data_IF_479563300728
#
_entry.id   IF_479563300728
#
_cell.length_a   1.000
_cell.length_b   1.000
_cell.length_c   1.000
_cell.angle_alpha   90.00
_cell.angle_beta   90.00
_cell.angle_gamma   90.00
#
_symmetry.space_group_name_H-M   'P 1'
#
loop_
_entity.id
_entity.type
_entity.pdbx_description
1 polymer ?
#
# COMPACT_ATOMS: atom_id res chain seq x y z
N UNK A 1 11.03 -14.49 12.07
CA UNK A 1 9.86 -15.56 12.62
C UNK A 1 10.20 -16.51 11.98
N UNK A 2 9.48 -17.66 12.65
CA UNK A 2 10.64 -18.59 12.17
C UNK A 2 8.99 -19.46 11.24
N UNK A 3 9.08 -20.38 10.58
CA UNK A 3 7.97 -20.52 9.40
C UNK A 3 6.98 -21.11 10.63
N UNK A 4 6.76 -22.48 11.56
CA UNK A 4 5.66 -23.01 11.84
C UNK A 4 4.84 -21.54 13.22
N UNK A 5 5.68 -20.87 13.55
CA UNK A 5 5.22 -18.98 14.22
C UNK A 5 4.31 -18.14 13.48
N UNK A 6 4.83 -18.61 11.70
CA UNK A 6 3.98 -17.68 10.93
C UNK A 6 2.63 -18.55 10.75
N UNK A 7 2.83 -19.65 10.61
CA UNK A 7 1.82 -20.70 10.48
C UNK A 7 0.88 -20.85 11.11
N UNK A 8 1.00 -20.88 12.65
CA UNK A 8 0.30 -20.30 13.69
C UNK A 8 -0.73 -18.96 13.74
N UNK A 9 0.47 -17.83 13.26
CA UNK A 9 -0.58 -16.56 12.76
C UNK A 9 -1.29 -16.66 11.58
N UNK A 10 -1.02 -17.19 10.84
CA UNK A 10 -2.14 -17.26 9.34
C UNK A 10 -3.00 -18.17 9.43
N UNK A 11 -2.98 -19.41 10.25
CA UNK A 11 -4.00 -20.57 10.37
C UNK A 11 -5.37 -20.03 10.76
N UNK A 12 -5.74 -18.71 11.71
CA UNK A 12 -7.19 -18.38 11.87
C UNK A 12 -7.60 -17.32 10.70
N UNK A 13 -6.23 -16.76 10.27
CA UNK A 13 -6.89 -15.66 9.23
C UNK A 13 -7.43 -16.61 7.62
N UNK A 14 -6.35 -18.00 7.53
CA UNK A 14 -6.90 -18.46 6.65
C UNK A 14 -8.56 -19.02 6.81
N UNK A 15 -8.46 -19.54 7.96
CA UNK A 15 -10.27 -20.19 8.57
C UNK A 15 -11.28 -19.14 7.94
N UNK A 16 -11.10 -17.95 8.36
CA UNK A 16 -11.92 -16.74 8.24
C UNK A 16 -11.98 -16.58 7.01
N UNK A 17 -11.13 -16.29 5.85
CA UNK A 17 -10.95 -15.91 4.12
C UNK A 17 -12.01 -16.97 3.77
N UNK A 18 -11.75 -18.57 3.91
CA UNK A 18 -12.47 -19.59 3.32
C UNK A 18 -14.13 -19.49 3.92
N UNK A 19 -14.54 -19.41 5.08
CA UNK A 19 -15.30 -18.97 5.30
C UNK A 19 -16.21 -18.09 5.07
N UNK A 20 -15.42 -16.59 4.63
CA UNK A 20 -15.67 -15.28 4.24
C UNK A 20 -14.65 -14.57 3.56
N UNK A 21 -14.61 -14.82 1.98
CA UNK A 21 -14.23 -14.46 1.16
C UNK A 21 -14.36 -12.80 1.10
N UNK A 22 -15.19 -12.09 1.28
CA UNK A 22 -15.40 -11.16 0.97
C UNK A 22 -14.41 -10.11 2.32
N UNK A 23 -14.45 -10.79 3.77
CA UNK A 23 -13.22 -10.08 4.55
C UNK A 23 -11.93 -10.08 3.62
N UNK A 24 -11.40 -10.63 2.81
CA UNK A 24 -10.20 -10.65 2.69
C UNK A 24 -9.68 -9.88 1.43
N UNK A 25 -10.89 -9.04 0.73
CA UNK A 25 -10.54 -8.26 0.04
C UNK A 25 -10.25 -6.68 0.95
N UNK A 26 -9.06 -6.31 0.29
CA UNK A 26 -8.53 -4.75 0.61
C UNK A 26 -7.92 -3.64 0.16
N UNK A 27 -8.55 -2.71 0.26
CA UNK A 27 -8.19 -1.40 -0.02
C UNK A 27 -6.96 -0.58 0.38
N UNK A 28 -5.76 -0.60 0.16
CA UNK A 28 -4.78 0.30 0.57
C UNK A 28 -4.48 1.40 0.10
N UNK A 29 -4.73 2.44 0.97
CA UNK A 29 -4.22 3.51 0.70
C UNK A 29 -3.29 4.86 0.49
N UNK A 30 -2.90 5.19 -0.02
CA UNK A 30 -1.81 6.17 0.59
C UNK A 30 -1.92 8.02 -0.07
N UNK A 31 -1.76 9.11 0.69
CA UNK A 31 -1.67 10.22 0.06
C UNK A 31 -0.55 11.39 0.33
N UNK A 32 -0.78 11.76 -0.62
CA UNK A 32 0.88 12.85 -0.21
C UNK A 32 0.43 14.21 -0.45
N UNK A 33 1.06 15.57 -0.14
CA UNK A 33 0.80 17.02 -0.35
C UNK A 33 1.79 17.17 -1.30
N UNK A 34 1.28 18.22 -1.91
CA UNK A 34 2.56 18.68 -2.86
C UNK A 34 2.97 20.00 -1.79
N UNK A 35 4.32 20.27 -1.56
CA UNK A 35 5.37 21.00 -0.91
C UNK A 35 5.70 22.06 -1.81
N UNK A 36 6.85 23.10 -1.00
CA UNK A 36 7.89 23.91 -1.84
C UNK A 36 9.15 22.84 -2.52
N UNK A 37 9.71 23.62 -3.81
CA UNK A 37 10.70 23.54 -4.06
C UNK A 37 10.51 21.99 -5.00
N UNK A 38 9.36 21.88 -5.74
CA UNK A 38 9.45 20.54 -6.22
C UNK A 38 8.94 19.23 -5.89
N UNK A 39 8.30 19.43 -4.39
CA UNK A 39 8.58 18.28 -3.60
C UNK A 39 6.85 17.68 -3.09
N UNK A 40 7.05 16.24 -2.78
CA UNK A 40 5.92 15.58 -2.73
C UNK A 40 5.91 14.70 -1.19
N UNK A 41 5.03 15.95 0.21
CA UNK A 41 5.37 14.82 0.94
C UNK A 41 4.04 14.06 1.14
N UNK A 42 4.79 12.77 1.61
CA UNK A 42 3.89 11.03 1.82
C UNK A 42 4.52 10.98 3.48
N UNK A 43 3.12 10.97 3.81
CA UNK A 43 3.06 10.78 5.00
C UNK A 43 4.08 8.83 5.76
N UNK A 44 5.40 9.27 5.74
CA UNK A 44 5.95 7.61 5.69
C UNK A 44 6.47 7.56 6.76
N UNK A 45 5.87 6.84 7.72
CA UNK A 45 6.35 7.33 9.20
C UNK A 45 7.81 7.35 9.93
N UNK A 46 8.98 7.07 8.73
CA UNK A 46 9.94 6.79 9.66
C UNK A 46 11.06 6.75 8.67
N UNK A 47 12.49 7.17 8.78
CA UNK A 47 13.19 7.49 7.73
C UNK A 47 13.96 6.26 7.41
N UNK A 48 14.26 5.13 7.94
CA UNK A 48 14.95 3.78 7.48
C UNK A 48 13.55 3.01 7.69
N UNK A 49 12.95 2.38 6.73
CA UNK A 49 12.03 1.40 7.16
C UNK A 49 11.72 0.22 6.40
N UNK A 50 12.12 -1.22 7.40
CA UNK A 50 11.63 -2.31 7.25
C UNK A 50 10.43 -2.87 6.61
N UNK A 51 10.40 -3.37 5.25
CA UNK A 51 9.34 -3.76 4.67
C UNK A 51 8.52 -5.18 5.05
N UNK A 52 7.54 -5.43 5.86
CA UNK A 52 6.95 -6.48 6.21
C UNK A 52 5.42 -6.96 5.58
N UNK A 53 4.52 -7.94 6.33
CA UNK A 53 3.59 -7.88 6.19
C UNK A 53 2.58 -7.10 6.35
N UNK A 54 1.38 -7.08 5.73
CA UNK A 54 -0.08 -6.64 6.20
C UNK A 54 -0.53 -7.31 7.30
N UNK A 55 -0.89 -6.89 8.41
CA UNK A 55 -2.12 -7.59 9.91
C UNK A 55 -2.37 -8.31 8.68
N UNK A 56 -3.42 -8.39 8.26
CA UNK A 56 -4.22 -9.15 7.29
C UNK A 56 -3.94 -10.35 6.76
N UNK A 57 -2.42 -10.58 7.25
CA UNK A 57 -1.46 -11.72 6.42
C UNK A 57 -0.67 -12.20 7.23
N UNK A 58 -0.71 -11.78 9.08
CA UNK A 58 -0.24 -11.79 9.73
C UNK A 58 1.16 -11.47 10.12
N UNK A 59 0.93 -9.85 9.52
CA UNK A 59 2.12 -9.08 9.91
C UNK A 59 1.99 -8.66 11.43
N UNK A 60 2.73 -8.42 12.07
CA UNK A 60 2.90 -7.51 13.03
C UNK A 60 2.72 -6.17 13.43
N UNK A 61 2.48 -5.28 12.18
CA UNK A 61 2.14 -4.09 12.13
C UNK A 61 3.14 -2.83 12.56
N UNK A 62 4.64 -3.45 12.86
CA UNK A 62 5.57 -2.59 13.48
C UNK A 62 6.37 -2.06 12.07
N UNK A 63 6.85 -3.52 11.13
CA UNK A 63 7.21 -3.23 9.62
C UNK A 63 6.13 -2.81 8.93
N UNK A 64 6.60 -1.62 8.03
CA UNK A 64 5.52 -1.15 6.88
C UNK A 64 4.77 -2.07 5.67
N UNK A 65 3.92 -1.64 5.79
CA UNK A 65 3.58 -2.67 4.92
C UNK A 65 4.46 -2.76 3.04
N UNK A 66 4.81 -3.36 2.79
CA UNK A 66 5.62 -2.95 1.61
C UNK A 66 4.24 -2.71 0.51
N UNK A 67 2.93 -3.38 0.18
CA UNK A 67 2.16 -2.40 -0.39
C UNK A 67 1.69 -1.24 -0.42
N UNK A 68 1.53 -0.62 1.15
CA UNK A 68 1.33 0.91 1.28
C UNK A 68 2.46 1.45 1.04
N UNK A 69 3.80 1.14 0.94
CA UNK A 69 5.54 1.58 0.29
C UNK A 69 4.85 1.74 -1.26
N UNK A 70 4.41 0.80 -1.76
CA UNK A 70 4.84 1.10 -3.13
C UNK A 70 2.98 2.09 -3.67
N UNK A 71 2.17 2.23 -2.73
CA UNK A 71 1.09 3.49 -2.96
C UNK A 71 1.98 4.77 -2.81
N UNK A 72 2.18 4.41 -1.74
CA UNK A 72 3.08 6.00 -1.48
C UNK A 72 4.29 6.27 -1.87
N UNK A 73 4.68 5.81 -3.06
CA UNK A 73 6.00 6.08 -3.55
C UNK A 73 5.52 6.34 -5.18
N UNK A 74 3.65 5.81 -5.46
CA UNK A 74 3.41 6.04 -6.45
C UNK A 74 2.95 7.77 -6.70
N UNK A 75 2.32 7.83 -5.71
CA UNK A 75 1.69 9.18 -4.84
C UNK A 75 2.85 9.77 -5.13
N UNK A 76 4.01 9.85 -4.51
CA UNK A 76 5.25 10.92 -4.45
C UNK A 76 5.65 11.29 -6.09
N UNK A 77 5.83 9.53 -6.77
CA UNK A 77 6.40 10.45 -8.02
C UNK A 77 5.40 10.91 -8.87
N UNK A 78 3.82 10.57 -8.62
CA UNK A 78 3.19 11.54 -9.53
C UNK A 78 3.46 12.75 -9.20
N UNK A 79 2.96 13.18 -7.38
CA UNK A 79 3.36 13.99 -6.76
C UNK A 79 4.31 15.43 -7.48
N UNK A 80 5.68 14.95 -7.62
CA UNK A 80 6.76 15.82 -7.68
C UNK A 80 6.45 15.73 -9.33
N UNK A 81 6.23 14.77 -10.11
CA UNK A 81 6.25 15.19 -11.73
C UNK A 81 5.22 16.06 -11.78
N UNK A 82 4.13 16.51 -11.27
CA UNK A 82 3.15 17.46 -11.43
C UNK A 82 3.83 18.73 -10.60
N UNK A 83 4.41 18.34 -10.24
CA UNK A 83 5.28 20.34 -9.28
C UNK A 83 5.84 20.48 -10.55
N UNK A 84 6.83 19.63 -10.69
CA UNK A 84 8.35 19.81 -12.05
C UNK A 84 7.28 20.27 -13.22
N UNK A 85 6.29 19.87 -13.96
CA UNK A 85 5.37 20.01 -15.20
C UNK A 85 5.18 21.41 -14.89
N UNK A 86 4.00 22.12 -13.97
CA UNK A 86 3.51 22.82 -13.71
C UNK A 86 4.54 24.14 -13.45
N UNK A 87 5.93 24.08 -12.87
CA UNK A 87 6.68 25.09 -12.44
C UNK A 87 7.12 25.31 -13.95
N UNK A 88 7.47 24.42 -14.94
CA UNK A 88 8.23 24.30 -15.91
C UNK A 88 7.15 24.63 -17.34
N UNK A 89 5.82 25.27 -16.94
CA UNK A 89 5.16 26.03 -18.39
C UNK A 89 4.23 27.36 -17.59
N UNK A 90 5.01 27.29 -16.12
CA UNK A 90 4.50 28.70 -15.33
C UNK A 90 3.06 28.92 -15.14
N UNK A 91 2.91 27.64 -14.74
CA UNK A 91 1.41 27.13 -13.72
C UNK A 91 1.37 27.37 -12.09
N UNK A 92 1.32 28.32 -11.43
CA UNK A 92 0.96 28.24 -10.10
C UNK A 92 0.25 26.91 -9.55
N UNK A 93 0.48 26.42 -8.99
CA UNK A 93 -0.30 25.35 -8.08
C UNK A 93 -0.40 25.78 -6.12
N UNK A 94 -1.67 26.42 -6.05
CA UNK A 94 -1.67 26.93 -4.76
C UNK A 94 -1.67 25.73 -3.59
N UNK A 95 -2.32 24.78 -4.03
CA UNK A 95 -2.61 23.61 -2.80
C UNK A 95 -2.93 22.37 -3.88
N UNK A 96 -2.46 21.07 -3.41
CA UNK A 96 -2.69 20.07 -4.44
C UNK A 96 -2.80 18.43 -3.15
N UNK A 97 -3.69 17.34 -3.62
CA UNK A 97 -3.59 16.49 -2.53
C UNK A 97 -3.59 15.42 -4.04
N UNK A 98 -2.62 14.18 -3.96
CA UNK A 98 -2.52 13.36 -4.62
C UNK A 98 -3.17 11.88 -3.72
N UNK A 99 -3.80 11.52 -4.27
CA UNK A 99 -4.40 10.06 -3.92
C UNK A 99 -3.92 8.69 -4.62
N UNK A 100 -3.51 7.70 -4.20
CA UNK A 100 -3.53 6.25 -4.83
C UNK A 100 -4.75 5.24 -3.97
N UNK A 101 -5.32 4.54 -4.46
CA UNK A 101 -5.82 3.54 -4.18
C UNK A 101 -5.30 1.89 -4.91
N UNK A 102 -5.34 0.50 -3.94
CA UNK A 102 -4.61 -0.43 -4.46
C UNK A 102 -5.55 -1.55 -3.72
N UNK A 103 -6.35 -2.39 -4.73
CA UNK A 103 -6.86 -3.75 -4.24
C UNK A 103 -6.36 -5.24 -4.05
N UNK A 104 -6.54 -5.66 -3.29
CA UNK A 104 -6.00 -7.52 -2.97
C UNK A 104 -6.88 -7.64 -2.48
N UNK A 105 -6.41 -9.08 -3.06
CA UNK A 105 -7.05 -10.13 -1.96
C UNK A 105 -6.11 -10.89 -1.55
N UNK A 106 -6.41 -11.21 -0.35
CA UNK A 106 -5.08 -12.00 0.66
C UNK A 106 -5.25 -13.48 0.36
N UNK A 107 -6.61 -13.90 -0.13
CA UNK A 107 -6.75 -15.18 -0.47
C UNK A 107 -5.81 -15.52 -1.34
N UNK A 108 -5.34 -15.12 -2.27
CA UNK A 108 -3.94 -15.39 -3.46
C UNK A 108 -2.62 -15.51 -2.18
N UNK A 109 -2.50 -14.09 -1.45
CA UNK A 109 -1.30 -14.23 -0.93
C UNK A 109 -1.11 -15.41 0.28
N UNK A 110 -1.80 -16.33 0.70
CA UNK A 110 -2.48 -16.67 2.20
C UNK A 110 -2.25 -18.20 1.04
N UNK A 111 -2.28 -18.36 -0.17
CA UNK A 111 -2.85 -19.71 -1.05
C UNK A 111 -4.26 -20.01 -0.04
N UNK A 112 -5.01 -19.69 0.13
CA UNK A 112 -6.94 -20.21 0.08
C UNK A 112 -7.04 -20.16 -1.22
N UNK A 113 -6.89 -19.40 -1.91
CA UNK A 113 -7.51 -19.63 -2.70
C UNK A 113 -6.41 -19.60 -4.33
N UNK A 114 -6.51 -20.74 -5.44
CA UNK A 114 -5.91 -20.46 -6.28
C UNK A 114 -6.32 -19.46 -7.75
N UNK A 115 -7.63 -19.06 -7.28
CA UNK A 115 -7.86 -18.04 -8.49
C UNK A 115 -8.02 -16.74 -8.53
N UNK A 116 -7.81 -16.66 -7.19
CA UNK A 116 -7.15 -15.09 -6.60
C UNK A 116 -5.79 -14.59 -6.47
N UNK A 117 -5.74 -13.67 -7.36
CA UNK A 117 -4.09 -13.11 -7.43
C UNK A 117 -3.08 -12.96 -7.03
N UNK A 118 -2.11 -13.12 -6.89
CA UNK A 118 -1.00 -12.69 -5.69
C UNK A 118 -0.64 -11.44 -5.70
N UNK A 119 -0.64 -10.34 -4.71
CA UNK A 119 -0.45 -9.10 -4.93
C UNK A 119 -1.99 -7.92 -5.28
N UNK A 120 -1.62 -6.89 -6.23
CA UNK A 120 -1.84 -5.82 -6.19
C UNK A 120 -3.14 -6.24 -7.92
N UNK A 121 -4.69 -6.08 -7.87
CA UNK A 121 -5.50 -6.42 -8.65
C UNK A 121 -5.64 -5.22 -9.58
N UNK A 122 -5.85 -3.97 -9.32
CA UNK A 122 -5.97 -2.96 -9.26
C UNK A 122 -5.46 -1.52 -8.73
N UNK A 123 -4.74 -0.84 -9.74
CA UNK A 123 -4.49 0.55 -8.69
C UNK A 123 -5.38 1.31 -9.31
N UNK A 124 -5.28 2.60 -8.83
CA UNK A 124 -5.95 3.62 -9.24
C UNK A 124 -5.19 4.86 -8.35
N UNK A 125 -4.95 6.30 -9.13
CA UNK A 125 -4.14 6.96 -8.87
C UNK A 125 -5.10 8.31 -8.95
#
# INVERSE_FOLDING_TARGET
MKAEELRSLQQPLKARYQEQPQAALITLEAQGRLGENVTCKVETGKALVEAGLHPATGGDGISACSGDMLLEALVACAGVTLCAVATAIGIEIRDGIIKAEGDLDFRGTLGVSKEAPVGFQKIRL
#
